data_IF_426493004127
#
_entry.id   IF_426493004127
#
_cell.length_a   1.000
_cell.length_b   1.000
_cell.length_c   1.000
_cell.angle_alpha   90.00
_cell.angle_beta   90.00
_cell.angle_gamma   90.00
#
_symmetry.space_group_name_H-M   'P 1'
#
loop_
_entity.id
_entity.type
_entity.pdbx_description
1 polymer ?
#
# COMPACT_ATOMS: atom_id res chain seq x y z
N UNK A 1 -18.18 11.29 -3.38
CA UNK A 1 -17.26 10.86 -3.45
C UNK A 1 -16.10 10.64 -3.96
N UNK A 2 -15.27 10.06 -2.76
CA UNK A 2 -13.94 10.54 -2.26
C UNK A 2 -12.90 9.61 -3.23
N UNK A 3 -11.93 9.79 -3.90
CA UNK A 3 -10.76 8.88 -4.09
C UNK A 3 -9.85 8.95 -3.19
N UNK A 4 -9.70 7.73 -2.35
CA UNK A 4 -8.05 7.47 -1.88
C UNK A 4 -6.97 6.55 -3.24
N UNK A 5 -5.87 7.00 -2.88
CA UNK A 5 -4.83 7.21 -3.53
C UNK A 5 -3.54 6.62 -2.27
N UNK A 6 -2.89 5.50 -2.04
CA UNK A 6 -1.94 4.68 -1.53
C UNK A 6 -0.37 5.23 -2.48
N UNK A 7 0.08 5.68 -2.06
CA UNK A 7 1.76 5.39 -2.48
C UNK A 7 2.83 4.76 -1.24
N UNK A 8 3.64 3.90 -2.05
CA UNK A 8 4.75 3.83 -1.37
C UNK A 8 5.64 4.93 -1.30
N UNK A 9 5.90 5.13 -0.13
CA UNK A 9 7.12 6.34 0.19
C UNK A 9 8.35 5.94 1.57
N UNK A 10 9.43 6.23 1.12
CA UNK A 10 11.01 6.09 1.43
C UNK A 10 10.83 6.74 2.84
N UNK A 11 10.84 6.01 4.12
CA UNK A 11 10.95 7.01 5.30
C UNK A 11 12.30 7.17 5.56
N UNK A 12 12.39 8.20 6.61
CA UNK A 12 14.02 8.83 6.72
C UNK A 12 15.20 8.09 7.15
N UNK A 13 14.48 6.14 7.44
CA UNK A 13 15.05 5.65 8.32
C UNK A 13 15.49 3.96 6.97
N UNK A 14 14.95 4.25 5.97
CA UNK A 14 15.18 3.57 4.83
C UNK A 14 13.85 2.45 4.61
N UNK A 15 13.45 2.48 5.51
CA UNK A 15 12.04 1.37 5.92
C UNK A 15 10.78 2.20 4.87
N UNK A 16 10.23 0.97 4.14
CA UNK A 16 9.26 0.78 3.16
C UNK A 16 7.46 1.33 4.04
N UNK A 17 7.34 2.36 3.79
CA UNK A 17 6.44 3.02 4.75
C UNK A 17 5.40 3.13 3.59
N UNK A 18 3.76 3.59 3.75
CA UNK A 18 2.96 3.74 3.05
C UNK A 18 2.33 5.06 3.61
N UNK A 19 1.83 5.82 2.36
CA UNK A 19 1.07 7.26 2.52
C UNK A 19 -0.50 7.02 1.76
N UNK A 20 -1.39 7.07 2.60
CA UNK A 20 -2.64 7.24 1.71
C UNK A 20 -3.37 8.67 1.68
N UNK A 21 -3.60 8.92 0.78
CA UNK A 21 -4.24 10.75 0.66
C UNK A 21 -5.70 10.13 0.29
N UNK A 22 -6.41 11.05 0.34
CA UNK A 22 -8.09 11.53 0.33
C UNK A 22 -8.01 13.04 0.21
N UNK A 23 -8.09 13.64 -1.32
CA UNK A 23 -8.45 15.10 -1.32
C UNK A 23 -7.14 16.16 -0.39
N UNK A 24 -7.79 16.57 0.48
CA UNK A 24 -7.17 17.26 1.83
C UNK A 24 -6.12 16.55 2.68
N UNK A 25 -7.04 15.24 3.05
CA UNK A 25 -6.38 14.83 4.04
C UNK A 25 -5.46 13.44 3.90
N UNK A 26 -4.36 13.26 3.83
CA UNK A 26 -3.22 12.15 4.28
C UNK A 26 -3.01 11.67 5.66
N UNK A 27 -2.46 10.23 5.48
CA UNK A 27 -1.95 9.58 6.53
C UNK A 27 -0.87 8.64 6.08
N UNK A 28 0.11 8.86 7.34
CA UNK A 28 1.05 7.65 6.82
C UNK A 28 1.21 6.27 7.74
N UNK A 29 1.71 5.21 7.38
CA UNK A 29 1.35 3.94 7.73
C UNK A 29 3.08 3.22 7.78
N UNK A 30 3.16 2.26 8.54
CA UNK A 30 4.16 1.02 8.30
C UNK A 30 3.89 0.23 6.92
N UNK A 31 2.25 -0.20 6.64
CA UNK A 31 1.57 -0.76 5.94
C UNK A 31 0.45 -0.23 4.95
N UNK A 32 0.36 -0.40 3.81
CA UNK A 32 -0.84 0.38 3.14
C UNK A 32 -2.01 0.28 4.05
N UNK A 33 -2.60 -0.74 4.42
CA UNK A 33 -3.51 -1.26 5.67
C UNK A 33 -3.65 0.04 6.40
N UNK A 34 -2.30 0.12 7.53
CA UNK A 34 -2.41 0.98 8.84
C UNK A 34 -2.16 2.56 7.73
N UNK A 35 -1.87 2.57 7.12
CA UNK A 35 -1.84 4.35 6.36
C UNK A 35 -3.06 4.59 5.91
N UNK A 36 -3.99 3.50 5.58
CA UNK A 36 -5.62 3.67 4.91
C UNK A 36 -6.75 3.66 6.69
N UNK A 37 -6.31 3.12 7.45
CA UNK A 37 -7.04 2.93 8.53
C UNK A 37 -6.89 3.80 9.25
N UNK A 38 -5.51 4.53 9.56
CA UNK A 38 -5.58 5.86 9.98
C UNK A 38 -6.04 7.20 9.36
N UNK A 39 -6.14 6.78 7.53
CA UNK A 39 -6.90 8.04 6.92
C UNK A 39 -8.19 7.91 6.95
N UNK A 40 -8.64 6.41 7.14
CA UNK A 40 -10.48 6.33 7.41
C UNK A 40 -11.33 6.88 8.68
N UNK A 41 -10.13 6.77 9.99
CA UNK A 41 -10.10 7.41 11.37
C UNK A 41 -10.19 8.93 11.08
N UNK A 42 -9.47 9.75 10.30
CA UNK A 42 -9.71 11.25 10.25
C UNK A 42 -10.72 11.58 9.32
N UNK A 43 -11.30 10.65 7.97
CA UNK A 43 -12.36 11.20 7.10
C UNK A 43 -13.75 10.46 8.35
N UNK A 44 -13.62 10.01 8.94
CA UNK A 44 -15.15 9.40 9.54
C UNK A 44 -16.03 8.83 8.53
N UNK A 45 -16.99 7.66 9.30
CA UNK A 45 -17.38 6.68 8.25
C UNK A 45 -18.61 7.62 7.42
N UNK A 46 -17.73 7.01 5.95
CA UNK A 46 -17.77 7.95 4.98
C UNK A 46 -18.25 6.57 3.95
N UNK A 47 -18.73 6.71 2.83
CA UNK A 47 -18.78 5.72 1.62
C UNK A 47 -17.58 6.24 0.73
N UNK A 48 -15.98 5.76 0.60
CA UNK A 48 -15.12 5.92 -0.82
C UNK A 48 -15.08 4.49 -1.38
N UNK A 49 -14.59 5.43 -3.38
CA UNK A 49 -13.93 4.91 -3.35
C UNK A 49 -12.60 4.28 -3.96
N UNK A 50 -12.00 3.30 -3.64
CA UNK A 50 -10.27 2.71 -3.58
C UNK A 50 -10.30 2.54 -4.92
N UNK A 51 -8.64 3.18 -5.27
CA UNK A 51 -7.52 2.98 -6.70
C UNK A 51 -6.57 2.74 -5.68
N UNK A 52 -6.21 1.41 -5.63
CA UNK A 52 -4.45 0.45 -5.21
C UNK A 52 -3.76 0.30 -6.42
N UNK A 53 -3.07 1.24 -7.00
CA UNK A 53 -1.84 1.26 -7.92
C UNK A 53 -0.36 0.48 -7.06
N UNK A 54 -0.58 -0.35 -7.59
CA UNK A 54 0.67 -1.73 -6.57
C UNK A 54 1.41 -1.69 -8.17
N UNK A 55 2.64 -0.90 -8.00
CA UNK A 55 3.69 -1.26 -8.74
C UNK A 55 4.65 -2.39 -8.27
N UNK A 56 4.03 -3.76 -8.21
CA UNK A 56 4.92 -4.84 -7.49
C UNK A 56 5.53 -4.71 -8.58
N UNK A 57 7.14 -4.70 -8.53
CA UNK A 57 8.09 -5.22 -9.24
C UNK A 57 8.38 -6.45 -8.41
N UNK A 58 8.08 -7.80 -8.54
CA UNK A 58 8.74 -8.78 -7.78
C UNK A 58 10.32 -8.83 -7.67
N UNK A 59 10.52 -8.56 -6.51
CA UNK A 59 12.57 -8.82 -6.53
C UNK A 59 12.50 -10.17 -6.84
N UNK A 60 14.16 -10.19 -7.54
CA UNK A 60 14.57 -11.40 -8.02
C UNK A 60 14.42 -13.09 -7.15
N UNK A 61 14.30 -12.44 -5.57
CA UNK A 61 14.05 -13.73 -4.78
C UNK A 61 12.82 -14.00 -4.84
N UNK A 62 11.90 -13.42 -5.08
CA UNK A 62 10.46 -14.01 -5.32
C UNK A 62 9.98 -14.81 -6.29
N UNK A 63 10.86 -14.30 -7.66
CA UNK A 63 10.72 -14.94 -8.90
C UNK A 63 11.56 -16.35 -8.94
N UNK A 64 12.76 -16.70 -8.10
CA UNK A 64 13.13 -17.70 -7.82
C UNK A 64 12.43 -19.01 -6.81
N UNK A 65 11.31 -18.62 -6.06
CA UNK A 65 10.91 -19.23 -5.06
C UNK A 65 10.00 -19.75 -5.45
N UNK A 66 9.37 -19.03 -6.77
CA UNK A 66 7.68 -19.21 -7.88
C UNK A 66 8.35 -20.39 -8.54
N UNK A 67 9.55 -20.68 -9.44
CA UNK A 67 10.09 -21.34 -9.99
C UNK A 67 10.67 -23.01 -9.48
N UNK A 68 10.53 -22.72 -8.24
CA UNK A 68 10.97 -24.10 -7.45
C UNK A 68 9.28 -24.89 -6.80
N UNK A 69 8.91 -24.10 -6.90
CA UNK A 69 7.64 -25.00 -6.53
C UNK A 69 6.84 -25.58 -8.19
N UNK A 70 7.09 -25.04 -9.26
CA UNK A 70 6.85 -25.85 -10.29
C UNK A 70 7.39 -27.19 -11.19
N UNK A 71 8.72 -27.08 -10.33
CA UNK A 71 9.59 -28.39 -10.81
C UNK A 71 9.41 -29.73 -10.19
N UNK A 72 8.57 -29.77 -9.30
CA UNK A 72 8.01 -30.99 -8.29
C UNK A 72 6.52 -31.39 -8.64
N UNK A 73 6.38 -31.26 -9.64
CA UNK A 73 5.54 -32.59 -10.32
C UNK A 73 6.14 -33.42 -11.31
#
# INVERSE_FOLDING_TARGET
MTTVAILPISSINGEKSYRAIAGDKQSIGKTAGQALDSLITQMGETEFSMIIIQNCQPDSNFLKELQSSENSQ
#
